data_IF_405235539278
#
_entry.id   IF_405235539278
#
_cell.length_a   1.000
_cell.length_b   1.000
_cell.length_c   1.000
_cell.angle_alpha   90.00
_cell.angle_beta   90.00
_cell.angle_gamma   90.00
#
_symmetry.space_group_name_H-M   'P 1'
#
loop_
_entity.id
_entity.type
_entity.pdbx_description
1 polymer ?
#
# COMPACT_ATOMS: atom_id res chain seq x y z
N UNK A 1 12.81 16.54 19.65
CA UNK A 1 12.33 16.23 18.55
C UNK A 1 12.47 15.07 17.89
N UNK A 2 11.70 14.92 17.15
CA UNK A 2 11.41 13.30 16.86
C UNK A 2 11.47 12.78 15.22
N UNK A 3 12.54 12.39 15.24
CA UNK A 3 13.86 12.20 14.12
C UNK A 3 13.19 10.99 13.14
N UNK A 4 12.97 11.09 12.32
CA UNK A 4 12.32 10.57 11.13
C UNK A 4 13.21 9.84 9.83
N UNK A 5 13.55 8.60 9.67
CA UNK A 5 13.99 8.50 8.32
C UNK A 5 13.07 7.83 7.36
N UNK A 6 12.87 8.62 6.03
CA UNK A 6 11.76 8.02 5.06
C UNK A 6 12.78 7.59 4.15
N UNK A 7 12.57 5.98 3.64
CA UNK A 7 13.40 5.47 2.77
C UNK A 7 12.56 5.06 1.54
N UNK A 8 13.17 5.29 0.48
CA UNK A 8 12.30 4.55 -0.65
C UNK A 8 13.86 4.02 -1.51
N UNK A 9 14.04 2.57 -2.61
CA UNK A 9 14.48 1.98 -3.03
C UNK A 9 14.40 3.08 -4.53
N UNK A 10 12.99 2.95 -5.27
CA UNK A 10 12.16 3.00 -6.20
C UNK A 10 12.16 4.46 -6.37
N UNK A 11 12.99 5.15 -7.21
CA UNK A 11 12.98 6.39 -7.43
C UNK A 11 11.88 7.42 -8.54
N UNK A 12 11.27 5.94 -9.41
CA UNK A 12 9.90 6.72 -9.67
C UNK A 12 8.15 6.61 -9.47
N UNK A 13 8.41 6.02 -7.73
CA UNK A 13 7.31 5.53 -7.06
C UNK A 13 6.52 6.95 -6.65
N UNK A 14 5.66 7.35 -7.39
CA UNK A 14 5.13 8.71 -6.97
C UNK A 14 4.25 8.12 -6.11
N UNK A 15 4.18 7.41 -5.41
CA UNK A 15 3.32 7.56 -4.38
C UNK A 15 3.81 7.71 -2.55
N UNK A 16 5.38 8.28 -2.82
CA UNK A 16 5.99 8.43 -1.44
C UNK A 16 5.88 9.85 -1.71
N UNK A 17 6.01 10.63 -2.88
CA UNK A 17 5.54 11.86 -2.71
C UNK A 17 5.37 13.22 -1.80
N UNK A 18 3.93 12.89 -1.27
CA UNK A 18 3.58 13.70 -0.37
C UNK A 18 3.88 13.15 1.11
N UNK A 19 4.37 11.98 1.37
CA UNK A 19 4.72 11.04 2.80
C UNK A 19 5.68 12.23 3.87
N UNK A 20 6.52 13.34 3.19
CA UNK A 20 7.38 13.83 3.75
C UNK A 20 6.36 14.96 3.94
N UNK A 21 5.79 15.61 3.80
CA UNK A 21 4.44 16.66 3.94
C UNK A 21 3.46 15.91 5.23
N UNK A 22 3.52 14.27 5.11
CA UNK A 22 1.87 14.48 6.53
C UNK A 22 3.38 14.29 7.53
N UNK A 23 4.62 13.89 7.26
CA UNK A 23 5.17 13.44 8.70
C UNK A 23 5.52 15.42 9.63
N UNK A 24 6.08 16.30 8.86
CA UNK A 24 6.02 17.70 8.86
C UNK A 24 5.07 18.27 9.82
N UNK A 25 3.35 18.02 9.13
CA UNK A 25 2.29 18.07 10.03
C UNK A 25 2.09 17.61 11.49
N UNK A 26 2.80 16.64 11.51
CA UNK A 26 3.09 15.94 13.03
C UNK A 26 4.42 16.27 13.64
N UNK A 27 4.96 17.31 13.06
CA UNK A 27 5.89 17.84 13.75
C UNK A 27 7.67 17.09 13.97
N UNK A 28 7.30 16.04 12.69
CA UNK A 28 8.42 16.01 13.05
C UNK A 28 10.21 16.07 12.43
N UNK A 29 10.98 16.18 12.52
CA UNK A 29 12.39 16.31 11.88
C UNK A 29 12.56 15.23 10.74
N UNK A 30 12.53 15.36 9.53
CA UNK A 30 11.99 14.48 8.13
C UNK A 30 13.36 14.44 7.36
N UNK A 31 14.22 13.19 7.95
CA UNK A 31 15.36 12.87 6.43
C UNK A 31 15.32 11.91 5.58
N UNK A 32 15.23 12.14 4.31
CA UNK A 32 15.34 11.52 3.30
C UNK A 32 16.41 10.57 2.90
N UNK A 33 16.29 9.49 2.37
CA UNK A 33 17.25 8.21 2.15
C UNK A 33 17.08 7.53 1.04
N UNK A 34 17.16 8.23 -0.05
CA UNK A 34 16.68 8.16 -1.91
C UNK A 34 17.68 8.07 -2.73
N UNK A 35 17.06 8.31 -4.12
CA UNK A 35 18.10 8.26 -5.20
C UNK A 35 18.10 9.75 -5.45
N UNK A 36 18.62 10.26 -6.21
CA UNK A 36 18.47 11.76 -6.84
C UNK A 36 17.09 11.85 -7.69
N UNK A 37 16.68 11.19 -7.99
CA UNK A 37 15.75 11.62 -9.01
C UNK A 37 13.96 11.03 -8.19
N UNK A 38 14.47 10.45 -6.87
CA UNK A 38 13.18 9.80 -6.00
C UNK A 38 12.05 10.93 -6.02
N UNK A 39 10.88 10.72 -6.22
CA UNK A 39 9.61 11.46 -5.89
C UNK A 39 9.83 12.15 -4.29
N UNK A 40 10.66 11.17 -3.63
CA UNK A 40 10.58 11.27 -1.76
C UNK A 40 11.33 12.31 -2.08
N UNK A 41 12.38 12.47 -2.47
CA UNK A 41 12.92 14.21 -2.68
C UNK A 41 12.63 14.92 -3.39
N UNK A 42 11.97 15.03 -4.09
CA UNK A 42 11.14 16.14 -4.54
C UNK A 42 10.33 17.19 -4.14
N UNK A 43 9.32 16.63 -2.63
CA UNK A 43 9.29 16.86 -1.84
C UNK A 43 10.14 18.34 -0.96
N UNK A 44 8.95 19.62 -0.58
CA UNK A 44 10.20 20.69 0.03
C UNK A 44 10.13 20.34 1.66
N UNK A 45 9.31 19.71 2.19
CA UNK A 45 9.26 19.52 3.23
C UNK A 45 10.02 18.12 3.87
N UNK A 46 11.37 18.04 3.44
CA UNK A 46 12.68 17.10 4.12
C UNK A 46 13.29 18.40 4.87
N UNK A 47 13.93 17.63 5.91
CA UNK A 47 14.93 18.54 6.40
C UNK A 47 16.46 17.96 5.67
N UNK A 48 16.93 16.89 5.59
CA UNK A 48 18.37 16.15 5.02
C UNK A 48 18.11 15.19 3.97
N UNK A 49 18.75 15.25 3.08
CA UNK A 49 18.67 14.10 1.94
C UNK A 49 20.11 13.50 1.97
N UNK A 50 19.87 11.92 1.76
CA UNK A 50 20.88 11.06 1.85
C UNK A 50 20.93 10.36 0.40
N UNK A 51 22.28 10.68 -0.04
CA UNK A 51 21.70 9.99 -1.63
C UNK A 51 22.37 8.42 -1.37
N UNK A 52 21.51 7.89 -2.40
CA UNK A 52 21.69 6.47 -2.74
C UNK A 52 21.44 6.05 -3.56
N UNK A 53 21.87 4.89 -4.35
CA UNK A 53 21.47 4.56 -5.98
C UNK A 53 20.37 3.50 -5.89
N UNK A 54 19.62 3.43 -6.84
CA UNK A 54 18.58 2.07 -7.08
C UNK A 54 19.52 0.69 -7.26
N UNK A 55 20.53 0.35 -7.06
CA UNK A 55 21.01 -1.22 -7.32
C UNK A 55 21.18 -1.31 -5.62
N UNK A 56 20.53 -2.56 -5.94
CA UNK A 56 20.35 -3.37 -4.73
C UNK A 56 21.53 -3.42 -3.23
N UNK A 57 22.49 -4.20 -3.77
CA UNK A 57 23.61 -3.73 -2.55
C UNK A 57 24.19 -2.70 -2.30
N UNK A 58 24.27 -1.71 -3.39
CA UNK A 58 24.88 -0.06 -2.91
C UNK A 58 23.65 0.14 -2.07
N UNK A 59 22.75 -0.21 -2.28
CA UNK A 59 21.78 0.66 -1.21
C UNK A 59 21.39 0.09 0.25
N UNK A 60 21.10 -1.05 0.26
CA UNK A 60 21.65 -2.09 1.28
C UNK A 60 22.46 -1.48 2.80
N UNK A 61 23.93 -1.50 1.74
CA UNK A 61 25.02 -1.56 2.64
C UNK A 61 25.09 0.12 2.93
N UNK A 62 24.60 1.15 2.28
CA UNK A 62 24.31 2.75 2.97
C UNK A 62 23.76 2.59 3.52
N UNK A 63 22.16 2.14 3.53
CA UNK A 63 21.13 2.21 4.65
C UNK A 63 21.99 1.51 6.03
N UNK A 64 22.11 0.23 6.14
CA UNK A 64 22.52 -0.29 7.24
C UNK A 64 23.48 0.45 8.02
N UNK A 65 24.55 0.75 6.92
CA UNK A 65 25.85 1.74 7.96
C UNK A 65 25.29 2.99 8.04
N UNK A 66 24.82 3.85 7.55
CA UNK A 66 23.46 4.66 8.29
C UNK A 66 22.67 4.41 9.27
N UNK A 67 21.95 3.80 9.47
CA UNK A 67 21.37 3.45 10.69
C UNK A 67 22.71 3.03 11.92
N UNK A 68 23.41 2.41 11.42
CA UNK A 68 24.40 1.77 12.54
C UNK A 68 25.38 2.88 12.90
N UNK A 69 25.58 4.03 12.16
CA UNK A 69 26.55 5.02 12.58
C UNK A 69 25.64 6.20 13.35
N UNK A 70 24.12 5.76 13.32
CA UNK A 70 23.23 7.11 13.86
C UNK A 70 21.95 5.98 14.90
N UNK A 71 22.43 5.66 15.79
CA UNK A 71 21.49 4.09 16.67
C UNK A 71 20.20 5.19 16.97
N UNK A 72 20.66 5.56 18.18
CA UNK A 72 19.57 5.93 18.64
C UNK A 72 19.06 8.05 17.84
N UNK A 73 19.53 8.45 16.76
CA UNK A 73 19.24 9.56 16.52
C UNK A 73 17.56 9.28 15.99
N UNK A 74 17.27 8.54 14.76
CA UNK A 74 15.94 8.10 14.29
C UNK A 74 15.11 7.22 15.65
N UNK A 75 13.78 7.94 15.97
CA UNK A 75 12.89 7.52 16.56
C UNK A 75 11.97 6.92 15.81
N UNK A 76 12.02 6.82 14.52
CA UNK A 76 11.29 5.38 14.08
C UNK A 76 12.03 5.70 11.86
N UNK A 77 12.00 4.40 11.44
CA UNK A 77 12.42 4.82 10.07
C UNK A 77 11.17 3.79 9.44
N UNK A 78 11.20 4.33 8.11
CA UNK A 78 10.05 3.93 7.50
C UNK A 78 10.43 4.05 6.19
N UNK A 79 10.21 2.71 5.71
CA UNK A 79 10.08 2.05 4.26
C UNK A 79 9.13 2.12 3.45
N UNK A 80 8.81 3.06 2.49
CA UNK A 80 8.26 3.61 1.68
C UNK A 80 8.04 2.57 0.18
N UNK A 81 8.45 1.52 0.33
CA UNK A 81 8.09 0.91 -1.35
C UNK A 81 8.27 -0.94 -0.40
N UNK A 82 7.50 -1.52 -1.85
CA UNK A 82 8.03 -2.63 -1.43
C UNK A 82 9.00 -3.47 -2.05
N UNK A 83 10.12 -2.71 -2.43
CA UNK A 83 11.45 -3.33 -3.16
C UNK A 83 12.72 -2.83 -1.85
N UNK A 84 12.27 -1.74 -1.09
CA UNK A 84 12.53 -1.57 0.10
C UNK A 84 12.30 -2.61 0.77
N UNK A 85 11.26 -2.92 1.43
CA UNK A 85 10.77 -3.88 2.73
C UNK A 85 11.47 -5.39 1.86
N UNK A 86 11.04 -5.68 0.92
CA UNK A 86 12.03 -7.05 0.28
C UNK A 86 13.05 -6.98 0.04
N UNK A 87 13.85 -6.51 0.08
CA UNK A 87 15.14 -6.53 0.05
C UNK A 87 15.84 -6.08 1.82
N UNK A 88 15.42 -5.31 2.34
CA UNK A 88 15.58 -5.20 4.42
C UNK A 88 15.18 -6.68 4.86
N UNK A 89 14.36 -7.18 4.57
CA UNK A 89 13.83 -8.75 4.66
C UNK A 89 14.39 -9.34 4.41
N UNK A 90 15.17 -9.71 3.46
CA UNK A 90 16.04 -10.89 2.94
C UNK A 90 17.70 -10.54 3.60
N UNK A 91 17.68 -9.24 3.84
CA UNK A 91 19.24 -9.00 4.33
C UNK A 91 19.31 -8.99 5.68
N UNK A 92 18.44 -8.79 6.78
CA UNK A 92 18.55 -8.20 7.85
C UNK A 92 18.47 -9.63 8.61
N UNK A 93 19.80 -9.89 9.48
CA UNK A 93 19.09 -11.18 10.16
C UNK A 93 19.43 -10.51 11.90
N UNK A 94 19.99 -9.39 11.98
CA UNK A 94 20.03 -9.03 13.39
C UNK A 94 18.43 -8.93 13.92
N UNK A 95 18.34 -9.05 15.16
CA UNK A 95 16.87 -8.67 15.91
C UNK A 95 16.95 -7.12 15.77
N UNK A 96 17.52 -6.63 16.22
CA UNK A 96 17.76 -5.41 17.12
C UNK A 96 17.44 -4.45 15.36
N UNK A 97 18.44 -5.00 14.64
CA UNK A 97 18.30 -3.72 13.18
C UNK A 97 16.49 -4.25 12.44
N UNK A 98 16.53 -5.79 12.64
CA UNK A 98 14.45 -6.16 12.04
C UNK A 98 13.36 -5.33 13.08
N UNK A 99 13.79 -4.82 14.42
CA UNK A 99 12.89 -4.37 15.11
C UNK A 99 13.05 -2.72 14.74
N UNK A 100 13.93 -2.23 14.27
CA UNK A 100 14.33 -0.87 13.76
C UNK A 100 14.13 -0.37 12.62
N UNK A 101 14.61 -1.26 11.56
CA UNK A 101 13.80 -1.00 10.00
C UNK A 101 12.58 -1.53 9.32
N UNK A 102 12.04 -2.87 9.93
CA UNK A 102 10.92 -3.48 9.67
C UNK A 102 9.42 -2.87 10.06
N UNK A 103 8.90 -3.13 9.25
CA UNK A 103 7.70 -2.66 9.65
C UNK A 103 6.79 -3.57 10.25
N UNK A 104 6.54 -4.59 10.99
CA UNK A 104 6.68 -5.72 12.25
C UNK A 104 7.43 -6.02 13.34
N UNK A 105 6.49 -6.42 14.45
CA UNK A 105 7.93 -6.31 16.05
C UNK A 105 7.77 -7.98 15.71
N UNK A 106 7.41 -8.84 15.16
CA UNK A 106 7.00 -10.11 15.53
C UNK A 106 7.74 -11.33 14.14
N UNK A 107 9.23 -11.56 14.60
CA UNK A 107 10.00 -12.12 13.37
C UNK A 107 9.58 -13.39 12.80
N UNK A 108 8.93 -14.07 13.76
CA UNK A 108 7.69 -15.38 13.08
C UNK A 108 6.80 -15.15 12.47
N UNK A 109 6.78 -13.71 11.85
CA UNK A 109 5.50 -13.54 10.95
C UNK A 109 6.45 -12.43 9.76
N UNK A 110 7.46 -12.63 9.41
CA UNK A 110 8.34 -11.74 8.47
C UNK A 110 7.58 -12.41 7.21
N UNK A 111 7.35 -13.79 7.33
CA UNK A 111 6.75 -13.95 5.54
C UNK A 111 6.09 -13.45 4.87
N UNK A 112 5.19 -12.41 5.96
CA UNK A 112 4.01 -11.46 5.31
C UNK A 112 4.44 -10.59 4.51
N UNK A 113 5.77 -9.82 4.91
CA UNK A 113 6.55 -8.82 4.14
C UNK A 113 6.70 -9.03 2.70
N UNK A 114 6.26 -8.38 1.63
CA UNK A 114 5.65 -8.27 0.22
C UNK A 114 5.66 -9.36 -0.38
N UNK A 115 4.95 -10.95 0.30
CA UNK A 115 4.48 -11.99 -0.35
C UNK A 115 3.17 -12.18 -0.21
N UNK A 116 2.43 -12.54 -1.04
CA UNK A 116 1.34 -12.72 -1.07
C UNK A 116 1.04 -14.51 -0.52
N UNK A 117 1.93 -15.80 -1.08
CA UNK A 117 2.09 -16.37 -0.19
C UNK A 117 2.71 -16.49 1.37
N UNK A 118 3.47 -15.42 1.86
CA UNK A 118 3.54 -15.04 3.67
C UNK A 118 2.04 -14.94 4.16
N UNK A 119 1.12 -14.00 3.32
CA UNK A 119 0.18 -13.46 3.52
C UNK A 119 -1.26 -14.52 4.00
N UNK A 120 -1.05 -15.25 2.97
CA UNK A 120 -1.76 -16.55 2.99
C UNK A 120 -1.70 -17.74 4.42
N UNK A 121 -0.55 -17.76 4.37
CA UNK A 121 0.54 -18.65 5.39
C UNK A 121 -0.33 -18.19 7.09
N UNK A 122 0.38 -16.46 7.09
CA UNK A 122 0.26 -16.36 8.25
C UNK A 122 -1.54 -15.81 8.26
N UNK A 123 -2.80 -15.83 7.41
CA UNK A 123 -4.14 -15.57 7.44
C UNK A 123 -4.52 -17.42 8.28
N UNK A 124 -4.08 -17.78 7.78
CA UNK A 124 -4.63 -19.59 7.78
C UNK A 124 -3.75 -19.50 9.38
N UNK A 125 -2.49 -19.36 9.98
CA UNK A 125 -1.77 -19.68 11.16
C UNK A 125 -2.75 -18.95 11.94
N UNK A 126 -3.56 -18.03 11.85
CA UNK A 126 -4.13 -16.67 13.04
C UNK A 126 -6.10 -16.70 12.60
N UNK A 127 -6.05 -17.72 11.91
CA UNK A 127 -7.19 -17.99 11.46
C UNK A 127 -8.33 -16.56 11.00
N UNK A 128 -7.38 -15.81 10.46
CA UNK A 128 -8.30 -14.51 9.47
C UNK A 128 -8.77 -15.09 8.05
N UNK A 129 -10.03 -14.65 7.81
CA UNK A 129 -10.69 -15.37 7.04
C UNK A 129 -9.52 -14.06 5.58
N UNK A 130 -9.61 -15.27 4.55
CA UNK A 130 -8.47 -15.21 3.68
C UNK A 130 -9.12 -16.06 2.42
N UNK A 131 -9.19 -15.78 0.95
CA UNK A 131 -9.44 -16.73 0.05
C UNK A 131 -8.43 -18.00 -0.19
N UNK A 132 -9.09 -19.22 -0.11
CA UNK A 132 -8.49 -20.50 -0.29
C UNK A 132 -7.43 -20.38 -1.17
N UNK A 133 -6.33 -20.30 -0.89
CA UNK A 133 -5.10 -20.62 -1.74
C UNK A 133 -4.24 -22.05 -2.24
N UNK A 134 -3.37 -22.24 -3.15
CA UNK A 134 -2.65 -22.88 -3.50
C UNK A 134 -1.26 -22.49 -3.72
N UNK A 135 0.36 -22.20 -3.08
CA UNK A 135 1.44 -22.57 -3.73
C UNK A 135 1.83 -23.21 -4.23
N UNK A 136 1.76 -22.86 -5.86
CA UNK A 136 1.77 -23.51 -7.31
C UNK A 136 3.18 -24.26 -6.81
N UNK A 137 2.82 -25.30 -7.52
CA UNK A 137 4.57 -26.32 -7.80
C UNK A 137 3.83 -26.95 -8.88
N UNK A 138 5.23 -27.39 -9.93
CA UNK A 138 4.60 -28.13 -11.27
C UNK A 138 4.12 -29.57 -10.58
N UNK A 139 4.58 -29.48 -9.56
CA UNK A 139 3.32 -31.23 -9.14
C UNK A 139 2.12 -31.22 -8.97
N UNK A 140 1.58 -29.99 -8.95
CA UNK A 140 0.26 -29.52 -8.84
C UNK A 140 -0.28 -29.84 -9.77
N UNK A 141 -1.66 -30.89 -9.64
CA UNK A 141 -2.00 -31.03 -11.51
C UNK A 141 -3.64 -30.79 -11.28
N UNK A 142 -4.27 -30.56 -12.09
CA UNK A 142 -5.59 -29.64 -12.63
C UNK A 142 -6.55 -30.41 -11.23
N UNK A 143 -6.71 -31.84 -11.17
CA UNK A 143 -6.82 -32.37 -10.66
C UNK A 143 -7.16 -31.96 -9.03
N UNK A 144 -5.44 -31.98 -8.32
CA UNK A 144 -5.31 -31.78 -6.77
C UNK A 144 -5.48 -30.20 -6.96
N UNK A 145 -5.34 -29.30 -8.04
CA UNK A 145 -6.34 -28.16 -7.55
C UNK A 145 -7.75 -27.99 -7.70
N UNK A 146 -8.57 -28.74 -8.29
CA UNK A 146 -9.71 -28.53 -8.45
C UNK A 146 -10.42 -29.30 -7.16
N UNK A 147 -9.61 -30.12 -6.27
CA UNK A 147 -10.06 -30.77 -4.95
C UNK A 147 -10.02 -29.22 -3.74
N UNK A 148 -9.07 -28.47 -3.93
CA UNK A 148 -8.95 -27.34 -3.06
C UNK A 148 -9.54 -26.22 -3.46
N UNK A 149 -9.64 -26.00 -4.76
CA UNK A 149 -10.05 -24.66 -5.45
C UNK A 149 -11.03 -24.32 -5.92
N UNK A 150 -12.14 -23.75 -5.54
CA UNK A 150 -13.29 -23.45 -6.56
C UNK A 150 -13.26 -22.66 -7.81
N UNK A 151 -13.74 -22.87 -9.22
CA UNK A 151 -13.48 -21.72 -10.28
C UNK A 151 -14.19 -20.93 -10.08
N UNK A 152 -14.14 -19.40 -10.22
CA UNK A 152 -13.14 -18.74 -11.13
C UNK A 152 -12.10 -18.47 -10.00
N UNK A 153 -10.70 -19.03 -10.31
CA UNK A 153 -9.48 -18.78 -9.62
C UNK A 153 -8.54 -17.39 -10.35
N UNK A 154 -8.02 -17.12 -9.78
CA UNK A 154 -6.84 -15.92 -9.84
C UNK A 154 -5.56 -16.80 -9.69
N UNK A 155 -4.69 -16.54 -11.19
CA UNK A 155 -2.87 -16.87 -10.86
C UNK A 155 -2.67 -16.02 -10.82
N UNK A 156 -1.41 -15.34 -9.82
CA UNK A 156 -1.21 -14.45 -9.28
C UNK A 156 0.36 -14.53 -9.06
N UNK A 157 1.54 -13.67 -9.54
CA UNK A 157 2.79 -13.97 -9.57
C UNK A 157 2.86 -13.49 -7.65
N UNK A 158 3.77 -14.51 -6.74
CA UNK A 158 4.03 -14.27 -5.14
C UNK A 158 4.39 -12.53 -4.61
N UNK A 159 5.67 -12.35 -5.57
CA UNK A 159 6.11 -11.00 -5.83
C UNK A 159 5.75 -9.89 -6.88
N UNK A 160 4.52 -9.51 -6.44
CA UNK A 160 4.00 -8.47 -7.68
C UNK A 160 3.08 -7.67 -7.67
N UNK A 161 3.19 -5.75 -8.02
CA UNK A 161 2.13 -5.37 -7.36
C UNK A 161 1.24 -4.29 -8.67
N UNK A 162 0.38 -4.14 -7.98
CA UNK A 162 -0.45 -2.98 -8.79
C UNK A 162 -1.37 -3.50 -9.90
N UNK A 163 -1.42 -5.08 -9.47
CA UNK A 163 -2.08 -5.92 -10.40
C UNK A 163 -1.72 -6.67 -11.58
N UNK A 164 -0.22 -6.36 -11.81
CA UNK A 164 0.61 -6.83 -12.58
C UNK A 164 0.64 -8.50 -12.60
N UNK A 165 0.63 -9.26 -13.48
CA UNK A 165 0.73 -10.52 -13.43
C UNK A 165 -0.53 -11.19 -12.98
N UNK A 166 -2.03 -10.76 -12.49
CA UNK A 166 -2.94 -11.32 -12.14
C UNK A 166 -3.60 -11.82 -13.38
N UNK A 167 -3.83 -12.97 -13.28
CA UNK A 167 -4.57 -13.59 -14.50
C UNK A 167 -5.76 -14.29 -13.82
N UNK A 168 -7.24 -14.15 -14.41
CA UNK A 168 -8.36 -14.77 -13.85
C UNK A 168 -9.00 -15.45 -14.96
N UNK A 169 -9.38 -16.90 -14.28
CA UNK A 169 -9.36 -18.16 -14.61
C UNK A 169 -10.59 -18.68 -14.31
N UNK A 170 -11.69 -18.60 -15.70
CA UNK A 170 -13.17 -18.99 -15.15
C UNK A 170 -13.32 -20.70 -15.34
N UNK A 171 -12.22 -21.36 -15.64
CA UNK A 171 -12.20 -22.68 -15.69
C UNK A 171 -10.88 -23.23 -15.43
N UNK A 172 -11.11 -24.66 -15.96
CA UNK A 172 -9.55 -25.52 -15.41
C UNK A 172 -9.04 -25.08 -17.39
N UNK A 173 -9.67 -24.97 -18.68
CA UNK A 173 -9.30 -24.54 -19.32
C UNK A 173 -8.56 -23.46 -19.79
N UNK A 174 -8.85 -22.35 -19.10
CA UNK A 174 -8.41 -21.50 -19.04
C UNK A 174 -6.78 -20.99 -18.27
N UNK A 175 -7.50 -21.41 -17.07
CA UNK A 175 -5.68 -21.67 -15.99
C UNK A 175 -4.57 -22.60 -16.82
N UNK A 176 -5.24 -23.71 -17.58
CA UNK A 176 -4.27 -24.40 -18.11
C UNK A 176 -3.18 -23.36 -19.33
N UNK A 177 -4.25 -22.72 -19.91
CA UNK A 177 -3.55 -21.56 -21.05
C UNK A 177 -2.65 -20.67 -20.49
N UNK A 178 -3.26 -20.10 -18.77
CA UNK A 178 -2.31 -19.13 -18.18
C UNK A 178 -1.03 -19.81 -17.70
N UNK A 179 -1.01 -21.07 -17.32
CA UNK A 179 0.32 -21.68 -16.57
C UNK A 179 1.15 -21.94 -18.09
N UNK A 180 0.70 -22.14 -19.30
CA UNK A 180 1.39 -22.61 -20.47
C UNK A 180 2.18 -21.23 -20.57
N UNK A 181 1.36 -20.09 -20.68
CA UNK A 181 1.94 -19.13 -21.09
C UNK A 181 3.12 -18.21 -20.31
N UNK A 182 3.24 -18.99 -18.72
CA UNK A 182 3.99 -18.00 -17.74
C UNK A 182 5.49 -18.79 -17.58
N UNK A 183 6.59 -17.94 -18.10
CA UNK A 183 7.84 -18.55 -18.10
C UNK A 183 8.43 -19.39 -16.81
N UNK A 184 8.40 -18.29 -15.66
CA UNK A 184 8.73 -19.00 -14.09
C UNK A 184 7.40 -19.09 -13.41
N UNK A 185 7.10 -21.21 -13.39
CA UNK A 185 6.36 -21.32 -12.64
C UNK A 185 6.64 -21.46 -10.25
N UNK A 186 7.67 -21.13 -10.57
CA UNK A 186 8.57 -21.41 -9.04
C UNK A 186 7.70 -20.10 -7.86
N UNK A 187 6.94 -19.13 -8.51
CA UNK A 187 6.70 -18.43 -7.83
C UNK A 187 5.15 -17.76 -7.91
N UNK A 188 4.30 -19.01 -7.87
CA UNK A 188 2.93 -18.38 -8.42
C UNK A 188 2.03 -18.73 -7.15
N UNK A 189 1.25 -18.33 -7.20
CA UNK A 189 -0.52 -18.38 -5.94
C UNK A 189 -1.32 -18.39 -6.82
N UNK A 190 -2.26 -19.56 -6.64
CA UNK A 190 -3.67 -20.08 -7.39
C UNK A 190 -4.38 -19.53 -5.86
N UNK A 191 -4.91 -18.74 -6.28
CA UNK A 191 -6.15 -18.45 -5.12
C UNK A 191 -8.08 -17.87 -5.75
N UNK A 192 -8.46 -18.44 -4.89
CA UNK A 192 -9.96 -18.68 -5.24
C UNK A 192 -10.56 -16.76 -5.39
N UNK A 193 -10.66 -16.56 -6.79
CA UNK A 193 -11.81 -15.56 -6.95
C UNK A 193 -13.33 -15.04 -5.76
N UNK A 194 -13.13 -14.50 -4.87
CA UNK A 194 -13.67 -13.50 -4.16
C UNK A 194 -14.79 -12.79 -4.70
N UNK A 195 -15.99 -12.80 -5.28
CA UNK A 195 -17.48 -12.03 -5.65
C UNK A 195 -17.42 -11.23 -4.77
N UNK A 196 -17.48 -10.06 -4.46
CA UNK A 196 -18.19 -9.10 -3.29
C UNK A 196 -17.18 -7.52 -4.29
N UNK A 197 -17.48 -6.81 -3.26
CA UNK A 197 -17.46 -5.20 -2.74
C UNK A 197 -15.86 -5.40 -2.62
N UNK A 198 -14.91 -4.46 -3.44
CA UNK A 198 -13.42 -4.47 -3.08
C UNK A 198 -13.50 -3.05 -1.85
N UNK A 199 -12.93 -2.87 -0.93
CA UNK A 199 -13.13 -2.41 0.17
C UNK A 199 -10.70 -1.64 0.30
N UNK A 200 -11.24 -0.56 0.14
CA UNK A 200 -9.48 -0.54 0.25
C UNK A 200 -9.21 0.21 1.96
N UNK A 201 -8.59 0.06 2.56
CA UNK A 201 -7.85 0.48 4.08
C UNK A 201 -6.50 0.71 4.41
N UNK A 202 -6.73 2.07 4.75
CA UNK A 202 -4.87 2.71 5.18
C UNK A 202 -5.09 2.65 6.45
N UNK A 203 -4.58 2.18 6.86
CA UNK A 203 -4.17 2.10 8.48
C UNK A 203 -2.52 2.42 9.05
N UNK A 204 -2.68 3.27 10.27
CA UNK A 204 -1.50 3.23 11.15
C UNK A 204 -1.17 2.52 12.40
N UNK A 205 -0.34 1.67 12.71
CA UNK A 205 0.12 0.72 13.43
C UNK A 205 0.93 1.16 14.69
N UNK A 206 1.23 0.80 16.28
CA UNK A 206 2.47 0.80 17.04
C UNK A 206 2.20 -0.36 17.79
N UNK A 207 3.43 -1.19 17.47
CA UNK A 207 3.63 -2.32 18.27
C UNK A 207 2.25 -3.33 18.24
N UNK A 208 1.27 -3.45 17.35
CA UNK A 208 0.46 -4.67 17.26
C UNK A 208 -0.44 -3.50 17.65
N UNK A 209 -0.93 -2.28 18.24
CA UNK A 209 -2.19 -1.86 18.38
C UNK A 209 -2.32 -0.76 17.60
N UNK A 210 -3.67 -0.34 16.82
CA UNK A 210 -4.66 0.35 15.35
C UNK A 210 -4.20 1.88 16.51
N UNK A 211 -3.79 2.58 15.69
CA UNK A 211 -3.94 4.10 15.98
C UNK A 211 -4.81 4.62 15.40
N UNK A 212 -4.81 4.58 13.84
CA UNK A 212 -5.87 5.31 13.24
C UNK A 212 -5.80 4.67 12.04
N UNK A 213 -7.21 4.75 10.98
CA UNK A 213 -7.23 3.88 9.92
C UNK A 213 -8.48 4.82 9.05
N UNK A 214 -8.20 4.59 7.42
CA UNK A 214 -9.32 5.22 6.45
C UNK A 214 -10.01 3.77 5.94
N UNK A 215 -11.05 3.88 5.76
CA UNK A 215 -11.73 2.86 4.87
C UNK A 215 -12.32 3.49 3.38
N UNK A 216 -12.50 2.44 2.79
CA UNK A 216 -13.22 3.07 1.46
C UNK A 216 -13.74 2.61 0.59
N UNK A 217 -14.84 2.08 0.19
CA UNK A 217 -15.34 1.68 -1.52
C UNK A 217 -14.81 2.54 -2.39
N UNK A 218 -14.33 1.42 -3.37
CA UNK A 218 -13.71 1.02 -4.64
C UNK A 218 -14.96 2.06 -5.57
N UNK A 219 -14.91 3.29 -5.99
CA UNK A 219 -15.37 4.07 -7.00
C UNK A 219 -15.01 3.87 -8.34
N UNK A 220 -14.09 3.93 -8.66
CA UNK A 220 -12.91 4.00 -10.19
C UNK A 220 -12.05 3.70 -9.84
N UNK A 221 -11.42 2.42 -10.95
CA UNK A 221 -10.24 1.52 -11.18
C UNK A 221 -9.71 2.67 -12.19
N UNK A 222 -8.12 2.19 -12.56
CA UNK A 222 -7.25 3.11 -13.97
C UNK A 222 -8.03 2.42 -15.51
N UNK A 223 -7.63 1.22 -14.96
CA UNK A 223 -8.02 -0.13 -16.35
C UNK A 223 -9.69 -0.86 -16.01
N UNK A 224 -9.27 -1.78 -15.18
CA UNK A 224 -9.91 -3.15 -14.28
C UNK A 224 -9.67 -2.75 -12.73
N UNK A 225 -10.62 -3.93 -12.50
CA UNK A 225 -10.85 -4.48 -11.11
C UNK A 225 -9.48 -4.92 -9.93
N UNK A 226 -8.28 -4.92 -10.76
CA UNK A 226 -7.09 -5.53 -10.59
C UNK A 226 -6.32 -4.04 -10.35
N UNK A 227 -6.57 -2.67 -10.95
CA UNK A 227 -5.49 -1.85 -11.07
C UNK A 227 -5.97 -0.80 -10.46
N UNK A 228 -4.97 -0.23 -10.02
CA UNK A 228 -5.11 0.87 -8.75
C UNK A 228 -5.92 2.06 -9.40
N UNK A 229 -6.49 2.31 -7.77
CA UNK A 229 -7.99 2.76 -7.75
C UNK A 229 -7.64 4.47 -8.12
N UNK A 230 -8.50 5.07 -8.56
CA UNK A 230 -8.74 6.89 -8.97
C UNK A 230 -9.55 7.27 -8.10
N UNK A 231 -10.29 6.78 -7.71
CA UNK A 231 -11.39 7.48 -6.95
C UNK A 231 -12.15 6.78 -5.84
N UNK A 232 -12.14 7.36 -4.44
CA UNK A 232 -12.41 6.15 -3.55
C UNK A 232 -13.85 7.19 -2.62
N UNK A 233 -14.68 6.95 -1.89
CA UNK A 233 -15.72 6.82 -1.00
C UNK A 233 -14.98 6.58 -0.09
N UNK A 234 -14.66 7.37 1.44
CA UNK A 234 -14.43 7.12 2.52
C UNK A 234 -15.50 6.83 3.89
N UNK A 235 -15.56 6.10 4.22
CA UNK A 235 -16.51 5.91 5.69
C UNK A 235 -16.20 5.02 6.76
N UNK A 236 -16.79 5.27 7.55
CA UNK A 236 -16.52 4.27 9.11
C UNK A 236 -17.29 2.96 9.40
N UNK A 237 -16.31 2.34 9.66
CA UNK A 237 -16.63 0.61 9.94
C UNK A 237 -16.28 -0.13 10.79
N UNK A 238 -17.24 -0.44 12.17
CA UNK A 238 -16.27 -0.96 13.44
C UNK A 238 -16.08 -2.52 13.32
N UNK A 239 -16.61 -2.83 12.30
CA UNK A 239 -16.07 -4.08 11.76
C UNK A 239 -14.56 -3.99 11.24
N UNK A 240 -14.77 -3.08 9.96
CA UNK A 240 -13.03 -2.67 9.82
C UNK A 240 -11.98 -2.44 11.15
N UNK A 241 -12.75 -1.48 11.93
CA UNK A 241 -11.77 -1.30 12.93
C UNK A 241 -11.40 -2.66 13.96
N UNK A 242 -12.37 -3.77 13.88
CA UNK A 242 -12.33 -5.32 15.01
C UNK A 242 -11.28 -5.87 13.88
N UNK A 243 -11.30 -5.79 12.61
CA UNK A 243 -10.46 -6.97 12.08
C UNK A 243 -8.94 -6.25 11.81
N UNK A 244 -8.97 -5.08 11.71
CA UNK A 244 -7.37 -4.39 11.56
C UNK A 244 -6.92 -4.47 13.01
N UNK A 245 -7.02 -4.35 14.22
CA UNK A 245 -7.21 -4.45 16.00
C UNK A 245 -6.89 -6.07 16.16
N UNK A 246 -7.61 -6.85 15.46
CA UNK A 246 -7.16 -8.49 15.19
C UNK A 246 -5.60 -8.94 14.54
N UNK A 247 -5.80 -8.13 12.94
CA UNK A 247 -4.81 -8.01 12.55
C UNK A 247 -3.31 -7.55 12.78
N UNK A 248 -3.90 -6.62 13.38
CA UNK A 248 -2.09 -5.60 14.07
C UNK A 248 -1.61 -6.32 14.66
N UNK A 249 -2.57 -7.07 16.13
CA UNK A 249 -2.13 -7.37 17.09
C UNK A 249 -1.43 -8.94 16.56
N UNK A 250 -2.09 -9.93 15.84
CA UNK A 250 -1.78 -11.30 15.07
C UNK A 250 -0.36 -10.85 14.78
N UNK A 251 -0.06 -10.12 13.68
CA UNK A 251 0.84 -9.98 12.85
C UNK A 251 2.13 -9.84 13.72
N UNK A 252 1.76 -8.32 14.38
CA UNK A 252 2.36 -7.60 14.62
C UNK A 252 3.29 -6.40 14.08
N UNK A 253 2.16 -5.94 13.28
CA UNK A 253 2.10 -4.32 12.44
C UNK A 253 2.79 -3.47 13.02
N UNK A 254 3.59 -2.59 12.73
CA UNK A 254 4.23 -1.57 13.64
C UNK A 254 4.78 -0.32 12.59
N UNK A 255 4.07 0.35 12.46
CA UNK A 255 3.77 1.63 11.04
C UNK A 255 2.90 1.67 10.12
N UNK A 256 2.78 1.83 8.72
CA UNK A 256 1.92 2.02 7.99
C UNK A 256 1.41 0.82 7.35
N UNK A 257 0.53 0.83 6.88
CA UNK A 257 -0.42 -0.38 6.04
C UNK A 257 -1.44 -0.15 5.05
N UNK A 258 -0.86 -0.77 4.05
CA UNK A 258 -2.25 -0.41 2.68
C UNK A 258 -2.76 -2.20 2.71
N UNK A 259 -4.43 -1.80 3.00
CA UNK A 259 -4.66 -3.43 3.43
C UNK A 259 -5.95 -3.45 2.06
N UNK A 260 -6.05 -4.42 1.73
CA UNK A 260 -7.38 -4.73 0.60
C UNK A 260 -8.28 -5.56 1.16
N UNK A 261 -9.54 -5.36 1.60
CA UNK A 261 -10.66 -6.86 1.80
C UNK A 261 -11.62 -6.57 0.64
N UNK A 262 -12.09 -7.73 0.61
CA UNK A 262 -13.47 -7.94 -0.61
C UNK A 262 -14.37 -8.71 0.67
N UNK A 263 -15.51 -7.75 0.50
CA UNK A 263 -16.33 -7.88 1.13
C UNK A 263 -17.91 -9.06 0.33
N UNK A 264 -18.14 -10.25 1.16
CA UNK A 264 -18.62 -10.85 0.03
C UNK A 264 -20.12 -11.14 0.94
N UNK A 265 -21.27 -10.37 0.46
CA UNK A 265 -22.49 -10.01 0.63
C UNK A 265 -23.45 -11.27 1.50
N UNK A 266 -23.28 -12.17 0.72
CA UNK A 266 -24.04 -13.40 0.83
C UNK A 266 -23.43 -14.60 1.81
N UNK A 267 -22.05 -14.09 2.07
CA UNK A 267 -21.20 -15.30 3.29
C UNK A 267 -21.59 -13.86 4.36
N UNK A 268 -21.77 -12.58 4.61
CA UNK A 268 -21.33 -11.45 5.71
C UNK A 268 -20.14 -11.87 6.04
N UNK A 269 -18.92 -11.64 5.11
CA UNK A 269 -17.76 -11.87 5.64
C UNK A 269 -16.71 -11.04 4.67
N UNK A 270 -15.82 -10.30 5.54
CA UNK A 270 -14.66 -9.68 4.68
C UNK A 270 -13.39 -10.57 4.57
N UNK A 271 -12.74 -10.87 3.66
CA UNK A 271 -11.88 -11.54 3.19
C UNK A 271 -10.60 -10.79 2.86
N UNK A 272 -9.52 -11.36 3.41
CA UNK A 272 -8.04 -9.98 3.49
C UNK A 272 -7.37 -11.15 2.07
N UNK A 273 -7.49 -9.77 1.43
CA UNK A 273 -6.68 -9.91 0.33
C UNK A 273 -5.02 -9.39 -0.02
N UNK A 274 -5.00 -8.43 0.60
CA UNK A 274 -3.29 -7.76 0.26
C UNK A 274 -2.80 -6.65 1.74
N UNK A 275 -1.95 -7.25 2.45
CA UNK A 275 -1.23 -6.45 3.21
C UNK A 275 0.04 -5.59 2.96
N UNK A 276 -0.05 -4.59 1.98
CA UNK A 276 1.60 -3.93 2.14
C UNK A 276 1.65 -2.65 3.17
N UNK A 277 2.37 -3.48 4.27
CA UNK A 277 3.08 -2.68 5.26
C UNK A 277 4.27 -1.64 5.20
N UNK A 278 3.61 -0.52 4.00
CA UNK A 278 4.08 0.77 3.57
C UNK A 278 2.84 1.08 3.80
N UNK A 279 3.74 3.04 3.19
CA UNK A 279 2.74 4.27 2.66
C UNK A 279 1.93 3.51 1.45
N UNK A 280 0.85 4.37 0.96
CA UNK A 280 0.43 4.12 0.33
C UNK A 280 0.44 6.02 -0.45
N UNK A 281 -0.47 5.96 -1.61
CA UNK A 281 -0.51 7.62 -2.39
C UNK A 281 -2.18 7.91 -1.82
N UNK A 282 -3.01 7.49 -1.25
CA UNK A 282 -4.15 7.70 -0.52
C UNK A 282 -3.77 8.34 0.85
N UNK A 283 -2.73 7.42 1.68
CA UNK A 283 -2.51 8.13 2.94
C UNK A 283 -2.68 9.64 3.46
N UNK A 284 -1.82 10.53 2.58
CA UNK A 284 -2.11 12.05 2.55
C UNK A 284 -3.37 12.74 2.08
N UNK A 285 -3.75 11.90 1.64
CA UNK A 285 -5.68 12.18 1.70
C UNK A 285 -6.37 12.03 3.09
N UNK A 286 -5.85 11.46 3.90
CA UNK A 286 -6.39 11.27 5.16
C UNK A 286 -6.90 12.89 6.21
N UNK A 287 -6.22 13.62 5.95
CA UNK A 287 -6.48 15.15 6.13
C UNK A 287 -7.78 15.30 5.84
N UNK A 288 -8.53 15.21 4.50
CA UNK A 288 -9.87 15.38 4.67
C UNK A 288 -10.93 14.40 4.84
N UNK A 289 -10.60 13.00 5.58
CA UNK A 289 -11.75 11.83 5.83
C UNK A 289 -11.90 12.17 7.49
N UNK A 290 -11.43 13.10 8.49
CA UNK A 290 -11.38 13.48 9.78
C UNK A 290 -10.30 12.41 10.37
N UNK A 291 -9.54 11.53 9.66
CA UNK A 291 -8.77 10.80 10.24
C UNK A 291 -7.64 11.08 9.90
N UNK A 292 -6.92 11.70 9.92
CA UNK A 292 -5.39 12.69 9.65
C UNK A 292 -4.47 11.40 9.67
N UNK A 293 -3.73 11.01 9.52
CA UNK A 293 -2.39 10.25 9.77
C UNK A 293 -1.35 11.19 10.62
N UNK A 294 -1.34 12.60 10.18
CA UNK A 294 -0.52 13.64 10.59
C UNK A 294 -1.00 13.44 12.02
N UNK A 295 -2.06 13.37 12.81
CA UNK A 295 -2.71 13.27 14.19
C UNK A 295 -1.97 12.08 14.76
N UNK A 296 -2.56 10.90 13.82
CA UNK A 296 -2.07 9.60 14.77
C UNK A 296 0.03 9.83 14.52
N UNK A 297 0.08 10.14 13.79
CA UNK A 297 1.52 10.10 14.07
C UNK A 297 2.01 10.84 15.05
N UNK A 298 1.74 12.53 15.42
CA UNK A 298 1.40 13.28 16.49
C UNK A 298 1.26 12.15 18.02
N UNK A 299 0.11 10.94 18.19
CA UNK A 299 0.14 10.52 19.06
C UNK A 299 1.34 9.24 19.47
N UNK A 300 1.97 8.76 18.26
CA UNK A 300 2.76 7.89 18.18
C UNK A 300 4.07 8.48 19.40
N UNK A 301 3.71 9.72 18.39
CA UNK A 301 5.41 10.93 19.31
C UNK A 301 4.82 11.32 20.62
N UNK A 302 3.84 11.75 21.21
CA UNK A 302 3.59 12.22 22.60
C UNK A 302 3.64 10.88 23.46
N UNK A 303 3.71 9.51 22.99
CA UNK A 303 3.56 8.59 23.80
C UNK A 303 1.87 8.12 24.41
N UNK A 304 0.99 8.60 23.85
CA UNK A 304 -0.51 8.78 24.42
C UNK A 304 -1.46 8.19 23.51
N UNK A 305 -0.50 6.91 22.68
CA UNK A 305 -1.79 6.46 21.56
C UNK A 305 -2.74 5.27 22.30
N UNK A 306 -2.83 5.08 23.45
CA UNK A 306 -3.90 4.37 24.06
C UNK A 306 -5.26 5.09 24.65
N UNK A 307 -4.95 6.25 24.36
CA UNK A 307 -6.67 7.35 24.24
C UNK A 307 -6.65 7.66 22.99
N UNK A 308 -7.55 6.66 22.61
CA UNK A 308 -8.57 6.71 21.17
C UNK A 308 -9.26 7.72 21.20
N UNK A 309 -9.15 8.82 21.38
CA UNK A 309 -10.63 9.57 21.32
C UNK A 309 -11.18 9.79 20.02
N UNK A 310 -12.49 9.36 20.06
CA UNK A 310 -13.33 8.86 19.20
C UNK A 310 -13.06 10.10 18.41
N UNK A 311 -13.11 9.96 16.87
CA UNK A 311 -12.91 10.86 16.40
C UNK A 311 -14.34 11.82 15.63
N UNK A 312 -14.41 12.97 15.79
CA UNK A 312 -15.39 13.61 15.03
C UNK A 312 -16.27 13.35 13.93
N UNK A 313 -17.10 13.10 14.37
CA UNK A 313 -18.41 12.65 13.06
C UNK A 313 -17.84 12.78 11.97
N UNK A 314 -17.50 11.73 11.35
CA UNK A 314 -16.96 11.42 9.53
C UNK A 314 -18.56 11.88 8.83
N UNK A 315 -17.78 12.53 8.32
CA UNK A 315 -18.87 12.83 7.09
C UNK A 315 -18.28 11.55 6.08
N UNK A 316 -18.92 10.97 5.20
CA UNK A 316 -18.50 10.56 4.00
C UNK A 316 -18.08 11.16 3.20
N UNK A 317 -17.23 11.31 2.38
CA UNK A 317 -15.53 12.09 1.30
C UNK A 317 -16.07 11.08 0.43
N UNK A 318 -15.90 12.04 -1.01
CA UNK A 318 -15.71 11.50 -2.09
C UNK A 318 -13.88 11.75 -2.55
N UNK A 319 -13.60 11.23 -2.78
CA UNK A 319 -11.84 11.82 -2.98
C UNK A 319 -11.51 11.34 -4.36
N UNK A 320 -11.10 12.18 -5.37
CA UNK A 320 -10.49 11.74 -6.39
C UNK A 320 -9.10 12.19 -6.65
N UNK A 321 -8.09 11.13 -7.18
CA UNK A 321 -6.42 11.55 -7.26
C UNK A 321 -6.56 12.54 -9.02
N UNK A 322 -6.03 13.89 -9.01
CA UNK A 322 -6.30 14.43 -9.83
C UNK A 322 -5.46 13.87 -11.13
N UNK A 323 -4.70 13.16 -10.95
CA UNK A 323 -3.68 13.28 -12.72
C UNK A 323 -3.81 12.00 -12.40
N UNK A 324 -4.69 10.73 -11.90
CA UNK A 324 -4.84 9.58 -12.31
C UNK A 324 -6.44 10.18 -12.55
N UNK A 325 -7.00 10.43 -11.80
CA UNK A 325 -8.97 10.05 -12.31
C UNK A 325 -8.71 10.93 -13.65
N UNK A 326 -8.38 12.20 -14.02
CA UNK A 326 -8.33 12.97 -14.75
C UNK A 326 -8.03 12.03 -16.38
N UNK A 327 -6.97 11.09 -15.92
CA UNK A 327 -6.27 10.90 -17.39
C UNK A 327 -6.85 9.36 -17.36
N UNK A 328 -7.58 8.66 -16.53
CA UNK A 328 -8.71 7.59 -16.79
C UNK A 328 -10.12 8.17 -17.30
N UNK A 329 -10.05 9.17 -17.12
CA UNK A 329 -11.63 9.93 -17.62
C UNK A 329 -11.61 10.39 -19.33
N UNK A 330 -10.15 10.91 -19.29
CA UNK A 330 -9.76 11.16 -20.73
C UNK A 330 -9.43 10.05 -21.65
N UNK A 331 -9.09 8.85 -21.12
CA UNK A 331 -8.44 7.67 -21.92
C UNK A 331 -9.66 6.77 -22.29
N UNK A 332 -11.09 6.69 -21.34
CA UNK A 332 -11.97 5.66 -21.74
C UNK A 332 -13.10 7.02 -22.31
N UNK A 333 -12.63 8.14 -22.29
CA UNK A 333 -14.01 9.01 -22.55
C UNK A 333 -15.37 8.91 -21.91
N UNK A 334 -14.50 9.01 -20.59
CA UNK A 334 -15.84 9.23 -19.30
C UNK A 334 -16.33 10.68 -19.35
N UNK A 335 -16.68 11.38 -20.21
CA UNK A 335 -17.11 12.72 -20.46
C UNK A 335 -17.81 13.12 -19.02
N UNK A 336 -18.44 12.34 -18.32
CA UNK A 336 -19.46 12.77 -16.96
C UNK A 336 -17.57 12.91 -16.11
N UNK A 337 -17.46 12.69 -15.86
CA UNK A 337 -16.23 12.40 -14.98
C UNK A 337 -15.01 14.06 -14.92
N UNK A 338 -14.94 14.00 -16.76
CA UNK A 338 -14.14 15.12 -17.03
C UNK A 338 -15.13 16.30 -16.87
N UNK A 339 -16.60 16.52 -16.85
CA UNK A 339 -16.87 17.62 -16.35
C UNK A 339 -17.19 17.67 -15.06
N UNK A 340 -16.77 16.67 -14.52
CA UNK A 340 -17.10 16.96 -12.62
C UNK A 340 -15.96 17.28 -12.36
N UNK A 341 -14.52 17.45 -12.96
CA UNK A 341 -13.06 17.85 -12.76
C UNK A 341 -13.53 19.73 -13.47
N UNK A 342 -14.04 19.77 -14.46
CA UNK A 342 -14.04 21.07 -14.84
C UNK A 342 -14.89 22.22 -13.99
N UNK A 343 -15.97 21.83 -13.85
CA UNK A 343 -17.47 22.37 -12.94
C UNK A 343 -16.79 22.36 -11.66
N UNK A 344 -15.95 21.69 -11.21
CA UNK A 344 -15.48 21.47 -10.18
C UNK A 344 -16.70 21.06 -8.44
N UNK A 345 -17.91 20.66 -8.83
CA UNK A 345 -19.15 20.80 -8.54
C UNK A 345 -19.13 19.58 -7.39
N UNK A 346 -18.22 18.85 -7.09
CA UNK A 346 -17.66 17.70 -6.09
C UNK A 346 -16.67 18.40 -5.55
N UNK A 347 -15.92 19.89 -5.81
CA UNK A 347 -14.93 19.55 -4.86
C UNK A 347 -13.42 18.96 -5.25
N UNK A 348 -13.50 18.66 -6.32
CA UNK A 348 -11.97 17.90 -6.29
C UNK A 348 -10.84 18.81 -6.57
N UNK A 349 -11.25 19.79 -6.71
CA UNK A 349 -9.89 21.05 -7.16
C UNK A 349 -9.27 20.72 -5.69
N UNK A 350 -9.88 20.57 -4.18
CA UNK A 350 -9.21 21.09 -3.09
C UNK A 350 -8.27 19.38 -2.94
N UNK A 351 -8.55 18.30 -3.77
CA UNK A 351 -7.38 17.62 -3.48
C UNK A 351 -6.18 17.50 -4.53
N UNK A 352 -5.85 18.90 -5.42
CA UNK A 352 -4.55 19.46 -6.24
C UNK A 352 -3.61 19.82 -5.08
N UNK A 353 -2.37 19.04 -5.00
CA UNK A 353 -1.13 19.20 -5.03
C UNK A 353 -0.78 20.34 -4.65
N UNK A 354 -1.48 21.52 -4.89
CA UNK A 354 -0.95 23.09 -4.72
C UNK A 354 0.03 23.56 -3.62
N UNK A 355 0.07 22.96 -2.35
CA UNK A 355 0.98 23.26 -1.29
C UNK A 355 2.16 23.19 -1.24
N UNK A 356 2.70 22.12 -2.18
CA UNK A 356 3.97 22.00 -3.01
C UNK A 356 4.24 21.72 -4.55
N UNK A 357 4.56 23.42 -5.11
CA UNK A 357 4.29 23.27 -6.47
C UNK A 357 5.61 22.18 -6.68
N UNK A 358 6.58 22.14 -6.52
CA UNK A 358 7.82 20.98 -7.12
C UNK A 358 6.75 19.53 -7.80
N UNK A 359 6.25 19.19 -6.27
CA UNK A 359 5.46 17.84 -6.67
C UNK A 359 4.17 18.41 -7.44
N UNK A 360 3.32 19.34 -7.65
CA UNK A 360 2.92 19.36 -8.35
C UNK A 360 2.87 19.96 -9.81
N UNK A 361 4.28 20.31 -10.36
CA UNK A 361 5.13 20.25 -11.24
C UNK A 361 5.45 19.23 -12.15
N UNK A 362 5.85 18.23 -11.21
CA UNK A 362 6.71 17.09 -11.68
C UNK A 362 4.80 16.08 -12.11
N UNK A 363 4.27 15.99 -11.15
CA UNK A 363 3.34 15.31 -11.52
C UNK A 363 2.64 15.83 -12.92
N UNK A 364 2.40 17.25 -12.67
CA UNK A 364 1.63 17.71 -14.23
C UNK A 364 2.25 16.98 -15.43
N UNK A 365 3.86 17.37 -15.14
CA UNK A 365 4.96 16.60 -16.33
C UNK A 365 4.66 15.01 -16.85
N UNK A 366 4.44 14.41 -15.95
CA UNK A 366 4.25 13.03 -15.95
C UNK A 366 3.05 12.75 -16.30
N UNK A 367 2.06 13.24 -16.05
CA UNK A 367 0.38 13.45 -16.68
C UNK A 367 0.76 13.65 -18.11
N UNK A 368 1.20 14.76 -18.33
CA UNK A 368 1.51 15.25 -20.03
C UNK A 368 2.12 13.76 -20.80
N UNK A 369 3.50 13.87 -20.57
CA UNK A 369 3.98 12.29 -20.74
C UNK A 369 2.69 11.14 -21.05
N UNK A 370 2.37 10.46 -20.37
CA UNK A 370 1.89 9.41 -20.55
C UNK A 370 1.13 9.43 -21.68
N UNK A 371 -0.32 10.51 -21.42
CA UNK A 371 -0.86 11.22 -22.52
C UNK A 371 -0.43 11.15 -24.28
N UNK A 372 0.47 11.78 -24.17
CA UNK A 372 1.68 12.07 -25.45
C UNK A 372 2.00 10.56 -25.91
N UNK A 373 2.57 9.93 -24.64
CA UNK A 373 2.85 8.33 -25.69
C UNK A 373 1.62 7.28 -26.15
N UNK A 374 0.29 7.91 -26.33
CA UNK A 374 -0.85 7.17 -26.90
C UNK A 374 -0.70 7.84 -27.82
N UNK A 375 -0.59 9.16 -28.49
CA UNK A 375 -0.76 9.80 -29.53
C UNK A 375 0.10 9.08 -30.42
N UNK A 376 1.31 8.91 -29.93
CA UNK A 376 2.28 8.45 -31.44
C UNK A 376 3.15 6.83 -30.53
#
# INVERSE_FOLDING_TARGET
>A
MYNVLLVSLLGEFDATGEIPFMFKRAGCTVDVFCSADSWLRSNKYHDRWFETSEIHSDFKNKLLKHVEENPDYYQWIVLLDDAAIKLMNESIQSEYLFKKILPITKIENRAILSSKIGLSVICEKYSIATPQFINYSEENNLQTISQKLHFPILLKENFSFSGIGIQYCADSFLLQDCLNKVTNKTNLVLQEFIEGEDIGVEALFRDGELITYNCAEILAYMHNKFSFTTRRRYYQSDEIASLLKILGKQVGLNGFASIQYVYHKGRNIYYLLEVDARTNMWMPYSRFTGHDFSEGIKKIIGGDFYNINEPASLHEVEISIFDRDLRRCIKYGDFKGILQWMLNYKGYWRFIRLYDFKIFYRTGKKMLKDLLKKIF
#
